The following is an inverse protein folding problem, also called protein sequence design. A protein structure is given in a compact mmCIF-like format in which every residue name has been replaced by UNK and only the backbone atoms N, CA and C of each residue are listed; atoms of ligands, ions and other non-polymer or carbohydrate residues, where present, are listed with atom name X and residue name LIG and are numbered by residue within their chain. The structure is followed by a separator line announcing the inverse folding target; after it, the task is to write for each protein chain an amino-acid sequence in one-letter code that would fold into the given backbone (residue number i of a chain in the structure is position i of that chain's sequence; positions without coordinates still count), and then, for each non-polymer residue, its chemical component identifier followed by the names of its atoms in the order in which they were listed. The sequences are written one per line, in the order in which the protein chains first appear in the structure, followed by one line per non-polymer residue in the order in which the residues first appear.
data_IF_442454599591
#
_entry.id   IF_442454599591
#
_cell.length_a   1.000
_cell.length_b   1.000
_cell.length_c   1.000
_cell.angle_alpha   90.00
_cell.angle_beta   90.00
_cell.angle_gamma   90.00
#
_symmetry.space_group_name_H-M   'P 1'
#
loop_
_entity.id
_entity.type
_entity.pdbx_description
1 polymer ?
#
# COMPACT_ATOMS: atom_id res chain seq x y z
N UNK A 1 21.98 -4.82 -124.25
CA UNK A 1 21.56 -5.71 -122.95
C UNK A 1 22.45 -6.61 -122.95
N UNK A 2 23.53 -6.59 -121.84
CA UNK A 2 23.66 -6.61 -121.11
C UNK A 2 23.78 -8.11 -120.05
N UNK A 3 24.69 -8.03 -119.89
CA UNK A 3 25.74 -9.89 -118.96
C UNK A 3 25.68 -10.77 -118.98
N UNK A 4 26.79 -11.27 -119.15
CA UNK A 4 27.23 -12.57 -118.24
C UNK A 4 27.54 -12.26 -116.49
N UNK A 5 27.57 -12.57 -115.72
CA UNK A 5 28.46 -12.77 -114.31
C UNK A 5 28.18 -13.36 -113.50
N UNK A 6 28.43 -14.62 -112.83
CA UNK A 6 27.72 -15.64 -111.52
C UNK A 6 28.91 -16.22 -111.35
N UNK A 7 30.27 -15.93 -110.73
CA UNK A 7 31.03 -16.35 -110.04
C UNK A 7 31.40 -15.93 -108.42
N UNK A 8 31.07 -14.37 -108.49
CA UNK A 8 31.34 -13.95 -106.81
C UNK A 8 30.89 -14.02 -105.68
N UNK A 9 30.17 -15.04 -105.69
CA UNK A 9 28.95 -14.84 -104.16
C UNK A 9 29.72 -15.68 -103.29
N UNK A 10 30.30 -16.68 -103.68
CA UNK A 10 31.03 -17.63 -102.61
C UNK A 10 32.07 -17.32 -101.82
N UNK A 11 33.18 -16.70 -102.20
CA UNK A 11 34.50 -15.97 -101.28
C UNK A 11 34.15 -15.63 -100.06
N UNK A 12 33.06 -14.92 -99.85
CA UNK A 12 32.67 -13.77 -98.52
C UNK A 12 32.34 -14.36 -97.29
N UNK A 13 31.68 -15.85 -97.31
CA UNK A 13 30.77 -16.56 -96.50
C UNK A 13 31.73 -17.19 -95.55
N UNK A 14 33.05 -17.39 -96.05
CA UNK A 14 34.31 -18.07 -95.25
C UNK A 14 35.01 -17.49 -94.44
N UNK A 15 35.49 -15.73 -94.64
CA UNK A 15 36.16 -15.44 -94.05
C UNK A 15 35.12 -14.62 -92.57
N UNK A 16 34.19 -14.27 -92.63
CA UNK A 16 33.09 -14.18 -91.60
C UNK A 16 32.68 -15.76 -90.60
N UNK A 17 33.57 -16.54 -90.92
CA UNK A 17 32.54 -17.46 -90.06
C UNK A 17 34.08 -18.17 -89.32
N UNK A 18 35.15 -18.07 -90.00
CA UNK A 18 36.43 -17.78 -88.97
C UNK A 18 36.94 -17.21 -88.01
N UNK A 19 36.38 -15.98 -87.60
CA UNK A 19 36.62 -14.66 -87.08
C UNK A 19 35.78 -14.84 -85.50
N UNK A 20 34.84 -15.52 -85.66
CA UNK A 20 33.59 -15.92 -84.38
C UNK A 20 34.17 -16.99 -83.49
N UNK A 21 34.98 -18.15 -83.94
CA UNK A 21 35.49 -18.71 -83.51
C UNK A 21 36.26 -18.38 -82.44
N UNK A 22 37.40 -17.57 -82.91
CA UNK A 22 38.78 -16.86 -81.90
C UNK A 22 38.21 -16.05 -80.58
N UNK A 23 37.10 -15.80 -81.02
CA UNK A 23 36.76 -14.85 -79.80
C UNK A 23 35.76 -15.57 -78.19
N UNK A 24 35.82 -17.02 -78.19
CA UNK A 24 35.39 -17.58 -77.33
C UNK A 24 36.12 -18.38 -76.79
N UNK A 25 37.61 -18.75 -76.79
CA UNK A 25 38.08 -19.01 -75.66
C UNK A 25 38.06 -18.77 -74.04
N UNK A 26 37.54 -19.01 -72.91
CA UNK A 26 37.75 -18.79 -71.61
C UNK A 26 39.18 -18.54 -71.22
N UNK A 27 39.51 -17.40 -70.39
CA UNK A 27 40.20 -17.31 -69.58
C UNK A 27 40.43 -18.01 -68.15
N UNK A 28 41.52 -18.80 -68.70
CA UNK A 28 41.70 -19.43 -66.98
C UNK A 28 42.93 -18.84 -66.13
N UNK A 29 42.64 -18.14 -65.31
CA UNK A 29 43.47 -18.06 -64.22
C UNK A 29 43.13 -16.86 -63.12
N UNK A 30 42.40 -16.94 -61.90
CA UNK A 30 42.12 -16.26 -60.53
C UNK A 30 43.46 -16.59 -59.64
N UNK A 31 43.99 -16.26 -59.65
CA UNK A 31 45.43 -16.37 -58.86
C UNK A 31 44.45 -15.74 -56.76
N UNK A 32 44.40 -16.82 -56.52
CA UNK A 32 43.44 -15.96 -54.87
C UNK A 32 45.00 -15.57 -54.20
N UNK A 33 45.37 -14.91 -53.91
CA UNK A 33 46.21 -14.05 -53.35
C UNK A 33 45.94 -14.65 -51.55
N UNK A 34 46.39 -15.27 -51.32
CA UNK A 34 46.17 -15.90 -49.73
C UNK A 34 47.42 -15.19 -48.96
N UNK A 35 46.83 -14.24 -48.49
CA UNK A 35 47.59 -12.69 -47.53
C UNK A 35 46.98 -13.32 -46.06
N UNK A 36 47.80 -14.16 -45.29
CA UNK A 36 47.76 -14.34 -43.86
C UNK A 36 47.21 -13.11 -43.41
N UNK A 37 47.44 -12.16 -43.79
CA UNK A 37 46.93 -11.34 -42.32
C UNK A 37 45.63 -11.06 -42.67
N UNK A 38 45.38 -10.64 -44.37
CA UNK A 38 43.65 -10.52 -44.31
C UNK A 38 42.89 -11.85 -44.06
N UNK A 39 43.32 -12.91 -43.99
CA UNK A 39 42.98 -14.50 -43.57
C UNK A 39 43.06 -14.84 -42.04
N UNK A 40 43.84 -14.26 -41.38
CA UNK A 40 43.83 -13.88 -39.69
C UNK A 40 42.62 -12.81 -39.21
N UNK A 41 42.30 -11.72 -39.96
CA UNK A 41 41.28 -10.80 -40.05
C UNK A 41 40.18 -11.28 -40.24
N UNK A 42 39.89 -12.03 -41.27
CA UNK A 42 38.65 -12.51 -41.95
C UNK A 42 38.05 -13.37 -40.78
N UNK A 43 38.84 -14.52 -39.94
CA UNK A 43 38.83 -15.60 -39.33
C UNK A 43 38.58 -14.78 -37.71
N UNK A 44 39.20 -13.94 -37.39
CA UNK A 44 38.98 -12.90 -36.05
C UNK A 44 37.32 -12.40 -35.97
N UNK A 45 37.19 -11.68 -37.45
CA UNK A 45 35.94 -11.09 -37.83
C UNK A 45 34.71 -11.99 -37.75
N UNK A 46 34.97 -13.22 -38.20
CA UNK A 46 34.33 -14.18 -38.04
C UNK A 46 34.15 -14.70 -36.53
N UNK A 47 34.73 -14.71 -35.88
CA UNK A 47 35.04 -15.25 -34.64
C UNK A 47 33.95 -14.35 -33.52
N UNK A 48 34.39 -12.99 -34.11
CA UNK A 48 33.94 -11.94 -33.11
C UNK A 48 32.28 -11.55 -33.66
N UNK A 49 31.81 -12.03 -34.96
CA UNK A 49 30.37 -11.88 -35.15
C UNK A 49 29.53 -13.09 -34.72
N UNK A 50 30.09 -14.37 -34.53
CA UNK A 50 29.84 -15.51 -34.27
C UNK A 50 29.61 -15.32 -32.66
N UNK A 51 30.44 -15.07 -31.69
CA UNK A 51 30.36 -14.45 -30.57
C UNK A 51 29.21 -13.71 -30.25
N UNK A 52 28.67 -12.47 -31.12
CA UNK A 52 27.74 -12.10 -31.26
C UNK A 52 26.37 -12.02 -31.39
N UNK A 53 26.56 -12.86 -32.56
CA UNK A 53 25.46 -13.57 -33.01
C UNK A 53 24.66 -14.59 -31.46
N UNK A 54 25.63 -15.61 -31.00
CA UNK A 54 25.67 -16.39 -30.15
C UNK A 54 24.40 -15.50 -28.89
N UNK A 55 25.18 -14.25 -28.38
CA UNK A 55 25.23 -13.35 -27.25
C UNK A 55 23.45 -13.06 -27.83
N UNK A 56 23.43 -12.50 -28.64
CA UNK A 56 22.14 -11.95 -29.28
C UNK A 56 21.16 -13.15 -29.23
N UNK A 57 21.32 -14.16 -29.54
CA UNK A 57 20.51 -15.16 -30.01
C UNK A 57 20.33 -15.85 -28.59
N UNK A 58 21.24 -15.67 -27.52
CA UNK A 58 21.14 -15.95 -25.58
C UNK A 58 20.67 -15.04 -24.92
N UNK A 59 20.02 -13.57 -25.66
CA UNK A 59 19.30 -12.49 -25.05
C UNK A 59 18.16 -12.64 -25.16
N UNK A 60 17.71 -13.18 -26.56
CA UNK A 60 16.68 -13.01 -27.22
C UNK A 60 15.75 -13.88 -26.70
N UNK A 61 16.34 -15.45 -26.66
CA UNK A 61 15.74 -16.88 -26.19
C UNK A 61 15.47 -16.60 -24.59
N UNK A 62 16.65 -15.84 -23.78
CA UNK A 62 15.99 -15.46 -22.33
C UNK A 62 14.97 -14.23 -22.33
N UNK A 63 14.63 -13.24 -23.35
CA UNK A 63 13.46 -12.30 -23.16
C UNK A 63 12.49 -12.85 -23.82
N UNK A 64 12.50 -13.87 -24.45
CA UNK A 64 11.61 -14.85 -25.00
C UNK A 64 10.37 -15.71 -23.70
N UNK A 65 12.29 -16.23 -23.06
CA UNK A 65 11.53 -16.93 -21.48
C UNK A 65 10.71 -15.91 -20.20
N UNK A 66 11.12 -14.68 -20.46
CA UNK A 66 11.03 -13.67 -19.28
C UNK A 66 9.61 -13.24 -20.42
N UNK A 67 9.33 -12.66 -21.35
CA UNK A 67 8.37 -12.49 -22.19
C UNK A 67 6.91 -13.67 -22.23
N UNK A 68 7.36 -14.88 -21.80
CA UNK A 68 6.04 -16.20 -22.21
C UNK A 68 5.05 -15.96 -21.23
N UNK A 69 4.25 -14.59 -21.70
CA UNK A 69 3.09 -14.51 -20.64
C UNK A 69 2.21 -15.02 -19.74
N UNK A 70 2.50 -15.22 -18.17
CA UNK A 70 2.44 -16.11 -17.40
C UNK A 70 0.40 -16.00 -17.57
N UNK A 71 -0.66 -15.24 -17.66
CA UNK A 71 -1.30 -15.25 -18.17
C UNK A 71 -2.08 -16.24 -19.77
N UNK A 72 -1.23 -16.74 -20.15
CA UNK A 72 -1.26 -17.42 -21.41
C UNK A 72 -0.67 -18.65 -20.71
N UNK A 73 -0.08 -19.05 -19.92
CA UNK A 73 -0.06 -20.45 -19.24
C UNK A 73 -0.42 -20.63 -17.70
N UNK A 74 -1.18 -19.79 -17.42
CA UNK A 74 -1.91 -20.02 -16.23
C UNK A 74 -3.08 -18.98 -15.84
N UNK A 75 -4.31 -19.02 -15.54
CA UNK A 75 -5.61 -18.35 -14.71
C UNK A 75 -4.54 -17.24 -13.66
N UNK A 76 -4.49 -15.76 -13.94
CA UNK A 76 -4.14 -14.78 -13.01
C UNK A 76 -5.20 -15.12 -11.60
N UNK A 77 -6.28 -15.28 -11.69
CA UNK A 77 -7.54 -15.74 -11.37
C UNK A 77 -7.06 -15.97 -9.41
N UNK A 78 -6.43 -16.95 -9.90
CA UNK A 78 -5.08 -17.65 -8.38
C UNK A 78 -5.00 -16.75 -7.45
N UNK A 79 -4.44 -15.47 -7.69
CA UNK A 79 -3.92 -14.50 -7.20
C UNK A 79 -4.91 -13.63 -6.50
N UNK A 80 -5.80 -13.24 -7.09
CA UNK A 80 -7.35 -12.94 -6.75
C UNK A 80 -7.50 -13.30 -5.21
N UNK A 81 -7.31 -12.52 -4.04
CA UNK A 81 -8.05 -12.82 -2.67
C UNK A 81 -9.55 -12.56 -2.07
N UNK A 82 -10.54 -13.89 -2.29
CA UNK A 82 -11.36 -14.05 -1.81
C UNK A 82 -11.52 -13.68 -0.61
N UNK A 83 -12.10 -12.64 -0.24
CA UNK A 83 -12.65 -12.19 1.07
C UNK A 83 -11.49 -11.76 2.09
N UNK A 84 -11.31 -10.45 1.28
CA UNK A 84 -10.05 -9.23 1.96
C UNK A 84 -10.68 -8.96 3.14
N UNK A 85 -10.20 -8.63 4.44
CA UNK A 85 -10.69 -7.54 5.58
C UNK A 85 -10.74 -6.21 5.12
N UNK A 86 -12.31 -6.00 4.98
CA UNK A 86 -12.76 -4.40 4.39
C UNK A 86 -12.78 -4.05 5.80
N UNK A 87 -12.85 -2.81 5.55
CA UNK A 87 -13.06 -1.30 6.63
C UNK A 87 -14.42 -1.70 6.78
N UNK A 88 -14.69 -1.84 8.42
CA UNK A 88 -16.14 -1.43 9.03
C UNK A 88 -17.02 -0.52 7.88
N UNK A 89 -18.29 -0.95 7.65
CA UNK A 89 -18.78 0.16 6.49
C UNK A 89 -20.13 0.78 7.58
N UNK A 90 -20.62 0.04 8.20
CA UNK A 90 -22.11 0.40 9.54
C UNK A 90 -21.33 0.45 10.63
N UNK A 91 -21.63 0.69 11.52
CA UNK A 91 -21.95 0.23 12.95
C UNK A 91 -23.26 -0.76 12.99
N UNK A 92 -23.27 -1.57 14.18
CA UNK A 92 -23.71 -2.70 14.19
C UNK A 92 -24.99 -1.94 15.77
N UNK A 93 -25.79 -2.92 15.55
CA UNK A 93 -26.91 -2.29 16.56
C UNK A 93 -26.76 -2.16 17.71
N UNK A 94 -25.49 -0.33 18.41
CA UNK A 94 -25.12 -0.20 19.57
C UNK A 94 -25.91 0.48 20.51
N UNK A 95 -26.77 0.85 21.07
CA UNK A 95 -27.98 0.85 21.44
C UNK A 95 -27.47 2.42 22.21
N UNK A 96 -26.52 1.61 23.62
CA UNK A 96 -25.60 3.12 24.62
C UNK A 96 -24.47 3.85 23.28
N UNK A 97 -23.72 3.13 22.61
CA UNK A 97 -22.61 3.44 22.04
C UNK A 97 -22.29 3.52 20.57
N UNK A 98 -23.79 3.95 19.87
CA UNK A 98 -23.76 4.39 18.65
C UNK A 98 -23.08 5.75 17.75
N UNK A 99 -23.44 6.86 18.65
CA UNK A 99 -22.78 8.19 18.36
C UNK A 99 -21.21 7.74 18.49
N UNK A 100 -20.47 7.09 19.52
CA UNK A 100 -19.18 7.02 19.04
C UNK A 100 -18.26 5.29 18.47
N UNK A 101 -19.30 4.72 17.84
CA UNK A 101 -19.03 3.67 16.99
C UNK A 101 -19.05 4.48 15.75
N UNK A 102 -19.91 5.21 15.17
CA UNK A 102 -20.28 5.97 14.07
C UNK A 102 -18.63 7.22 14.38
N UNK A 103 -18.98 7.78 15.21
CA UNK A 103 -17.17 8.58 15.75
C UNK A 103 -15.86 7.59 15.23
N UNK A 104 -15.74 6.46 15.55
CA UNK A 104 -14.67 5.29 14.95
C UNK A 104 -14.98 5.02 13.82
N UNK A 105 -15.66 5.42 13.39
CA UNK A 105 -15.81 5.08 11.38
C UNK A 105 -15.78 5.79 10.56
N UNK A 106 -15.91 7.09 10.72
CA UNK A 106 -16.32 8.26 9.99
C UNK A 106 -15.09 9.30 10.39
N UNK A 107 -14.80 9.08 12.05
CA UNK A 107 -14.31 10.27 12.70
C UNK A 107 -15.02 11.24 13.25
N UNK A 108 -14.59 11.94 14.85
CA UNK A 108 -15.47 13.12 15.46
C UNK A 108 -13.94 14.23 15.83
N UNK A 109 -14.08 14.92 14.76
CA UNK A 109 -12.80 16.09 14.93
C UNK A 109 -13.12 16.98 16.36
N UNK A 110 -14.58 17.15 17.02
CA UNK A 110 -15.33 17.82 18.39
C UNK A 110 -14.72 16.64 19.43
N UNK A 111 -14.96 15.89 18.93
CA UNK A 111 -14.71 15.00 20.60
C UNK A 111 -16.23 14.53 21.24
N UNK A 112 -17.16 15.53 20.59
CA UNK A 112 -18.64 15.35 20.91
C UNK A 112 -19.16 13.93 21.22
N UNK A 113 -18.90 13.31 20.50
CA UNK A 113 -19.44 11.37 20.57
C UNK A 113 -18.36 10.87 21.95
N UNK A 114 -17.03 11.31 21.76
CA UNK A 114 -16.48 10.75 23.13
C UNK A 114 -16.62 11.58 24.69
N UNK A 115 -17.12 12.63 24.49
CA UNK A 115 -17.51 13.64 25.60
C UNK A 115 -18.77 13.11 26.32
N UNK A 116 -19.57 12.83 25.01
CA UNK A 116 -21.61 12.02 25.22
C UNK A 116 -21.33 11.04 26.15
N UNK A 117 -20.38 10.01 25.19
CA UNK A 117 -20.26 8.52 26.42
C UNK A 117 -19.34 8.57 27.64
N UNK A 118 -18.50 9.50 27.97
CA UNK A 118 -17.52 9.53 28.89
C UNK A 118 -18.04 10.29 30.52
N UNK A 119 -17.68 9.55 31.42
CA UNK A 119 -18.43 10.19 32.73
C UNK A 119 -17.56 11.69 33.22
N UNK A 120 -18.77 12.17 33.69
CA UNK A 120 -17.97 13.84 33.51
C UNK A 120 -17.45 14.40 34.69
N UNK A 121 -16.23 14.97 34.70
CA UNK A 121 -15.26 15.24 35.57
C UNK A 121 -16.15 16.08 36.59
N UNK A 122 -15.79 15.88 37.61
CA UNK A 122 -16.11 16.54 38.86
C UNK A 122 -16.27 17.68 38.88
N UNK A 123 -16.73 18.74 39.98
CA UNK A 123 -16.82 20.24 39.92
C UNK A 123 -15.61 20.32 40.38
N UNK A 124 -14.50 21.43 39.89
CA UNK A 124 -13.05 21.16 40.66
C UNK A 124 -13.07 22.47 41.47
N UNK A 125 -14.54 23.69 41.44
CA UNK A 125 -14.91 24.91 42.28
C UNK A 125 -14.14 24.94 43.46
N UNK A 126 -13.97 24.12 44.25
CA UNK A 126 -13.82 23.96 45.84
C UNK A 126 -12.38 23.90 46.39
N UNK A 127 -11.47 23.15 45.02
CA UNK A 127 -10.29 22.87 44.65
C UNK A 127 -9.10 24.18 45.60
N UNK A 128 -9.79 25.27 45.78
CA UNK A 128 -9.30 26.57 46.23
C UNK A 128 -9.02 26.75 48.15
N UNK A 129 -9.52 25.65 48.63
CA UNK A 129 -9.73 25.24 50.13
C UNK A 129 -9.16 23.96 50.27
N UNK A 130 -8.45 23.94 49.68
CA UNK A 130 -7.10 22.63 50.11
C UNK A 130 -5.76 23.03 50.00
N UNK A 131 -4.92 22.55 51.25
CA UNK A 131 -3.60 22.75 51.33
C UNK A 131 -2.83 22.52 49.95
N UNK A 132 -2.04 24.01 49.99
CA UNK A 132 -1.27 23.72 48.37
C UNK A 132 -0.73 22.18 48.09
N UNK A 133 -0.13 21.36 48.79
CA UNK A 133 0.40 20.22 48.08
C UNK A 133 -0.56 19.28 47.98
N UNK A 134 -1.94 19.18 48.59
CA UNK A 134 -3.06 18.29 47.96
C UNK A 134 -3.81 18.69 46.94
N UNK A 135 -3.69 20.38 46.76
CA UNK A 135 -4.07 20.55 45.75
C UNK A 135 -3.26 20.03 44.43
N UNK A 136 -1.98 20.83 44.29
CA UNK A 136 -1.21 19.98 43.32
C UNK A 136 -1.25 18.48 43.23
N UNK A 137 -1.73 17.88 43.57
CA UNK A 137 -1.70 16.70 43.31
C UNK A 137 -2.84 16.43 42.81
N UNK A 138 -3.95 16.80 43.15
CA UNK A 138 -5.62 16.90 42.47
C UNK A 138 -5.48 17.32 40.72
N UNK A 139 -4.60 18.73 40.78
CA UNK A 139 -4.29 19.12 39.59
C UNK A 139 -3.44 18.42 38.37
N UNK A 140 -2.60 17.85 38.97
CA UNK A 140 -2.05 16.35 38.24
C UNK A 140 -2.86 15.41 38.07
N UNK A 141 -3.76 14.95 38.47
CA UNK A 141 -4.92 13.91 38.12
C UNK A 141 -5.69 14.39 37.11
N UNK A 142 -6.13 15.62 37.40
CA UNK A 142 -7.25 16.41 36.42
C UNK A 142 -6.26 16.62 35.13
N UNK A 143 -5.17 16.81 34.80
CA UNK A 143 -4.65 17.00 33.87
C UNK A 143 -4.36 15.92 33.36
N UNK A 144 -3.71 14.54 33.70
CA UNK A 144 -3.75 13.32 33.60
C UNK A 144 -5.13 12.56 32.86
N UNK A 145 -6.36 13.04 33.45
CA UNK A 145 -7.82 13.17 32.70
C UNK A 145 -7.95 14.04 31.68
N UNK A 146 -7.52 15.25 31.59
CA UNK A 146 -7.73 16.20 30.42
C UNK A 146 -6.67 15.44 29.10
N UNK A 147 -5.26 14.87 29.38
CA UNK A 147 -4.35 14.77 28.70
C UNK A 147 -4.47 13.36 27.74
N UNK A 148 -5.53 12.22 28.51
CA UNK A 148 -6.36 11.62 28.45
C UNK A 148 -7.27 11.51 26.98
N UNK A 149 -8.52 12.23 27.62
CA UNK A 149 -9.36 13.22 26.98
C UNK A 149 -9.01 13.59 25.62
N UNK A 150 -7.87 14.29 25.85
CA UNK A 150 -7.67 14.90 24.11
C UNK A 150 -6.97 13.62 23.46
N UNK A 151 -6.18 13.35 23.84
CA UNK A 151 -5.64 11.89 23.37
C UNK A 151 -6.67 10.79 22.67
N UNK A 152 -7.63 10.96 23.63
CA UNK A 152 -8.43 9.63 23.08
C UNK A 152 -9.24 10.12 21.47
N UNK A 153 -9.75 11.52 22.11
CA UNK A 153 -10.57 12.59 20.68
C UNK A 153 -9.44 12.44 20.04
N UNK A 154 -8.53 12.43 19.58
CA UNK A 154 -7.44 12.50 18.16
C UNK A 154 -7.51 11.26 17.60
N UNK A 155 -7.56 10.39 18.28
CA UNK A 155 -7.04 8.93 18.05
C UNK A 155 -8.47 8.28 17.31
N UNK A 156 -9.47 8.75 18.04
CA UNK A 156 -10.96 8.41 17.85
C UNK A 156 -11.31 8.99 16.12
N UNK A 157 -10.65 10.48 16.23
CA UNK A 157 -10.77 11.21 15.15
C UNK A 157 -9.86 10.76 13.80
N UNK A 158 -8.59 9.78 13.99
CA UNK A 158 -7.74 9.81 13.13
C UNK A 158 -8.01 8.28 12.61
N UNK A 159 -8.71 7.54 13.39
CA UNK A 159 -8.66 6.67 13.20
C UNK A 159 -9.81 5.88 12.20
N UNK A 160 -11.08 7.10 12.99
CA UNK A 160 -12.15 7.36 11.49
C UNK A 160 -11.62 7.72 10.49
N UNK A 161 -10.85 8.96 10.11
CA UNK A 161 -10.52 9.37 9.19
C UNK A 161 -9.64 8.05 8.35
N UNK A 162 -9.00 7.43 8.83
CA UNK A 162 -8.21 6.51 8.09
C UNK A 162 -9.07 5.46 7.39
N UNK A 163 -10.18 5.03 8.20
CA UNK A 163 -10.68 3.91 7.44
C UNK A 163 -12.12 4.91 6.70
N UNK A 164 -12.35 5.98 6.70
CA UNK A 164 -13.03 7.15 5.63
C UNK A 164 -12.52 6.70 4.49
N UNK A 165 -11.01 7.42 4.78
CA UNK A 165 -10.30 7.62 3.36
C UNK A 165 -9.73 6.12 2.75
N UNK A 166 -9.62 5.12 3.56
CA UNK A 166 -9.17 3.72 3.61
C UNK A 166 -10.87 2.98 2.35
N UNK A 167 -11.60 3.40 2.73
CA UNK A 167 -12.70 3.02 1.87
C UNK A 167 -13.30 3.60 0.77
N UNK A 168 -13.62 5.43 1.02
CA UNK A 168 -13.57 5.93 -0.40
C UNK A 168 -12.22 5.62 -1.36
N UNK A 169 -11.25 5.88 -1.06
CA UNK A 169 -10.25 6.01 -2.27
C UNK A 169 -9.36 4.51 -1.94
N UNK A 170 -8.73 4.01 -1.24
CA UNK A 170 -7.33 3.06 -1.29
C UNK A 170 -8.16 1.50 -1.88
N UNK A 171 -9.17 1.01 -1.36
CA UNK A 171 -9.77 0.23 -1.29
C UNK A 171 -10.31 -0.16 -3.09
N UNK A 172 -10.84 0.92 -3.56
CA UNK A 172 -11.36 1.11 -5.00
C UNK A 172 -10.44 1.44 -5.66
N UNK A 173 -8.76 1.78 -5.57
CA UNK A 173 -7.62 1.73 -6.13
C UNK A 173 -6.96 0.49 -5.89
N UNK A 174 -6.61 -0.50 -5.24
CA UNK A 174 -6.75 -1.90 -4.99
C UNK A 174 -7.63 -2.57 -5.84
N UNK A 175 -8.59 -2.88 -5.75
CA UNK A 175 -9.88 -3.13 -6.29
C UNK A 175 -9.45 -2.82 -8.19
N UNK A 176 -9.25 -1.99 -8.19
CA UNK A 176 -8.71 -1.90 -9.79
C UNK A 176 -7.65 -2.27 -10.13
N UNK A 177 -6.59 -1.86 -9.42
CA UNK A 177 -4.98 -2.83 -10.05
C UNK A 177 -5.25 -4.42 -9.81
N UNK A 178 -5.82 -4.63 -8.66
CA UNK A 178 -6.80 -6.18 -9.13
C UNK A 178 -7.35 -6.68 -10.75
N UNK A 179 -8.50 -5.32 -11.18
CA UNK A 179 -9.16 -6.03 -12.01
C UNK A 179 -7.74 -6.05 -12.83
N UNK A 180 -6.75 -5.01 -13.28
CA UNK A 180 -5.94 -5.31 -14.17
C UNK A 180 -4.84 -5.87 -14.41
N UNK A 181 -4.62 -6.17 -13.02
CA UNK A 181 -3.48 -7.56 -12.94
C UNK A 181 -3.93 -8.96 -13.49
N UNK A 182 -5.14 -9.11 -13.05
CA UNK A 182 -5.75 -10.52 -12.93
C UNK A 182 -6.59 -10.62 -14.75
N UNK A 183 -6.56 -9.42 -15.58
CA UNK A 183 -6.89 -9.25 -16.52
C UNK A 183 -6.33 -10.49 -17.66
N UNK A 184 -7.32 -11.47 -18.20
CA UNK A 184 -6.37 -12.06 -19.70
C UNK A 184 -6.27 -11.36 -20.62
N UNK A 185 -6.94 -10.18 -20.74
CA UNK A 185 -7.16 -9.03 -22.52
C UNK A 185 -5.02 -9.17 -22.76
N UNK A 186 -5.02 -9.10 -24.17
CA UNK A 186 -4.06 -8.63 -24.84
C UNK A 186 -4.03 -7.43 -24.86
N UNK A 187 -4.73 -6.54 -24.74
CA UNK A 187 -4.71 -4.82 -24.66
C UNK A 187 -3.88 -3.99 -23.47
N UNK A 188 -3.58 -4.76 -22.63
CA UNK A 188 -2.71 -4.60 -20.58
C UNK A 188 -1.95 -4.60 -21.19
N UNK A 189 -0.96 -5.86 -22.34
CA UNK A 189 -0.02 -6.71 -21.74
C UNK A 189 1.42 -6.33 -22.12
N UNK A 190 2.51 -5.80 -21.44
CA UNK A 190 3.65 -6.11 -22.08
C UNK A 190 4.65 -6.45 -20.81
N UNK A 191 4.57 -7.60 -21.37
CA UNK A 191 6.01 -8.78 -20.67
C UNK A 191 5.29 -9.48 -19.00
N UNK A 192 5.49 -10.60 -19.13
CA UNK A 192 5.24 -11.33 -17.98
C UNK A 192 5.56 -11.13 -16.58
N UNK A 193 7.38 -10.34 -16.67
CA UNK A 193 7.83 -9.71 -15.25
C UNK A 193 7.32 -8.78 -14.75
N UNK A 194 6.35 -7.76 -16.05
CA UNK A 194 5.42 -6.88 -15.46
C UNK A 194 4.60 -7.44 -14.95
N UNK A 195 3.81 -8.60 -15.19
CA UNK A 195 2.53 -8.97 -14.64
C UNK A 195 3.06 -9.72 -13.26
N UNK A 196 4.22 -10.05 -13.06
CA UNK A 196 4.71 -10.73 -11.25
C UNK A 196 5.02 -10.00 -10.65
N UNK A 197 5.59 -8.81 -11.38
CA UNK A 197 5.93 -7.58 -10.45
C UNK A 197 4.48 -6.72 -9.92
N UNK A 198 3.77 -6.65 -10.78
CA UNK A 198 2.52 -6.00 -10.81
C UNK A 198 1.80 -6.87 -10.15
N UNK A 199 1.57 -8.41 -9.70
CA UNK A 199 1.39 -9.24 -8.71
C UNK A 199 1.72 -9.31 -7.56
N UNK A 200 3.28 -9.22 -7.11
CA UNK A 200 3.80 -8.76 -6.14
C UNK A 200 3.48 -7.06 -5.81
N UNK A 201 3.56 -6.29 -6.37
CA UNK A 201 3.24 -4.93 -5.92
C UNK A 201 1.70 -4.94 -5.04
N UNK A 202 0.60 -5.96 -5.71
CA UNK A 202 -0.60 -6.35 -5.26
C UNK A 202 -0.71 -6.74 -4.39
N UNK A 203 0.04 -7.81 -4.15
CA UNK A 203 -0.20 -8.73 -2.71
C UNK A 203 0.73 -7.69 -0.92
N UNK A 204 1.69 -7.23 -1.60
CA UNK A 204 2.34 -6.34 -0.66
C UNK A 204 1.13 -5.21 -0.43
N UNK A 205 0.39 -4.78 -1.48
CA UNK A 205 -0.58 -3.71 -1.17
C UNK A 205 -1.91 -3.83 0.15
N UNK A 206 -1.94 -5.50 -0.28
CA UNK A 206 -3.16 -6.08 0.62
C UNK A 206 -2.62 -6.20 2.06
N UNK A 207 -1.36 -6.93 2.17
CA UNK A 207 -0.54 -6.81 2.97
C UNK A 207 -0.44 -5.65 4.07
N UNK A 208 -0.07 -4.52 3.26
CA UNK A 208 -0.61 -3.30 4.10
C UNK A 208 -1.12 -2.93 4.65
N UNK A 209 -2.33 -3.09 3.63
CA UNK A 209 -3.65 -2.88 4.19
C UNK A 209 -3.98 -3.79 5.31
N UNK A 210 -3.96 -5.00 5.46
CA UNK A 210 -4.32 -5.69 6.46
C UNK A 210 -3.54 -5.32 7.90
N UNK A 211 -2.48 -4.65 7.39
CA UNK A 211 -2.18 -4.78 8.97
C UNK A 211 -1.80 -3.31 9.45
N UNK A 212 -2.64 -2.41 8.32
CA UNK A 212 -3.25 -1.11 8.94
C UNK A 212 -4.33 -0.92 9.65
N UNK A 213 -5.08 -2.68 9.10
CA UNK A 213 -6.45 -2.16 9.74
C UNK A 213 -6.47 -3.08 11.30
N UNK A 214 -5.49 -4.28 11.20
CA UNK A 214 -4.91 -4.62 12.52
C UNK A 214 -4.43 -3.60 13.62
N UNK A 215 -4.04 -2.65 13.16
CA UNK A 215 -3.06 -1.50 13.56
C UNK A 215 -4.04 -0.37 14.40
N UNK A 216 -5.43 -0.33 13.29
CA UNK A 216 -6.28 0.35 13.89
C UNK A 216 -7.39 -0.53 14.59
N UNK A 217 -7.22 -1.69 14.81
CA UNK A 217 -8.02 -2.31 15.84
C UNK A 217 -7.48 -2.22 17.06
N UNK A 218 -5.95 -2.47 17.24
CA UNK A 218 -5.28 -2.49 18.18
C UNK A 218 -5.16 -1.30 18.94
N UNK A 219 -5.42 0.07 18.24
CA UNK A 219 -5.66 1.65 18.83
C UNK A 219 -6.93 1.24 19.04
N UNK A 220 -7.73 0.97 19.00
CA UNK A 220 -9.61 0.60 19.36
C UNK A 220 -9.45 0.16 20.64
N UNK A 221 -8.54 -0.96 20.49
CA UNK A 221 -8.84 -1.60 21.98
C UNK A 221 -8.05 -0.97 23.42
N UNK A 222 -6.92 -0.27 23.01
CA UNK A 222 -6.17 0.74 23.82
C UNK A 222 -6.82 2.18 24.33
N UNK A 223 -8.16 2.45 23.24
CA UNK A 223 -8.69 3.35 23.37
C UNK A 223 -9.75 3.15 24.13
N UNK A 224 -10.34 1.86 24.12
CA UNK A 224 -11.56 1.33 25.11
C UNK A 224 -10.97 1.30 26.49
N UNK A 225 -9.82 0.58 26.54
CA UNK A 225 -8.80 0.72 28.18
C UNK A 225 -8.31 1.42 28.59
N UNK A 226 -7.89 2.49 28.19
CA UNK A 226 -7.55 4.00 28.06
C UNK A 226 -8.67 4.81 28.71
N UNK A 227 -9.92 4.18 28.04
CA UNK A 227 -11.40 5.23 28.56
C UNK A 227 -12.12 4.36 29.87
N UNK A 228 -11.88 3.02 29.86
CA UNK A 228 -12.28 2.28 31.23
C UNK A 228 -11.17 2.90 32.51
N UNK A 229 -10.23 2.86 32.27
CA UNK A 229 -9.29 3.75 33.74
C UNK A 229 -9.45 5.19 33.82
N UNK A 230 -9.56 5.90 32.26
CA UNK A 230 -10.10 7.08 33.00
C UNK A 230 -11.03 7.50 33.45
N UNK A 231 -12.56 6.51 33.43
CA UNK A 231 -13.63 6.65 33.55
C UNK A 231 -13.36 6.07 35.30
N UNK A 232 -12.69 5.11 35.63
CA UNK A 232 -12.65 5.01 37.00
C UNK A 232 -11.75 5.63 37.51
N UNK A 233 -10.96 6.35 37.53
CA UNK A 233 -10.10 7.57 37.74
C UNK A 233 -10.99 8.68 38.32
N UNK A 234 -11.92 9.23 37.12
CA UNK A 234 -13.06 10.40 37.20
C UNK A 234 -13.80 10.09 38.17
N UNK A 235 -14.70 8.56 38.75
CA UNK A 235 -15.31 8.53 39.42
C UNK A 235 -14.45 8.18 40.98
N UNK A 236 -13.62 7.67 41.04
CA UNK A 236 -12.75 7.76 42.10
C UNK A 236 -13.13 9.52 43.05
N UNK A 237 -11.95 10.11 41.61
CA UNK A 237 -11.90 12.15 41.81
C UNK A 237 -13.39 12.41 42.25
N UNK A 238 -14.34 12.29 41.15
CA UNK A 238 -15.45 12.33 42.43
C UNK A 238 -16.43 12.28 43.08
N UNK A 239 -15.88 10.73 43.77
CA UNK A 239 -16.46 10.44 45.41
C UNK A 239 -15.34 11.15 46.15
N UNK A 240 -14.38 11.11 46.30
CA UNK A 240 -13.38 12.03 46.71
C UNK A 240 -13.73 13.48 47.10
N UNK A 241 -14.53 14.41 46.06
CA UNK A 241 -14.86 15.55 45.91
C UNK A 241 -16.36 15.95 46.63
N UNK A 242 -16.58 14.95 46.45
CA UNK A 242 -18.20 14.58 47.39
C UNK A 242 -17.93 14.71 48.55
N UNK A 243 -17.32 13.82 49.03
CA UNK A 243 -16.79 13.62 50.71
C UNK A 243 -16.50 14.50 50.91
N UNK A 244 -15.51 15.46 50.57
CA UNK A 244 -15.13 16.53 50.96
C UNK A 244 -15.96 17.51 51.24
N UNK A 245 -16.81 17.79 50.24
CA UNK A 245 -18.37 18.78 50.34
C UNK A 245 -18.80 18.61 51.40
N UNK A 246 -19.03 17.50 51.79
CA UNK A 246 -20.48 16.56 52.17
C UNK A 246 -20.09 16.34 54.06
N UNK A 247 -18.56 16.39 53.77
CA UNK A 247 -18.13 15.91 55.34
C UNK A 247 -17.64 17.10 56.05
N UNK A 248 -17.40 18.21 55.91
CA UNK A 248 -17.31 19.72 56.88
C UNK A 248 -19.05 19.74 57.32
N UNK A 249 -19.79 19.19 56.66
CA UNK A 249 -21.12 19.79 57.05
C UNK A 249 -21.59 18.20 58.16
N UNK A 250 -21.31 17.47 57.65
CA UNK A 250 -21.26 15.77 58.58
C UNK A 250 -20.39 15.98 59.54
N UNK A 251 -19.59 16.23 59.75
CA UNK A 251 -18.53 16.57 60.91
C UNK A 251 -19.06 17.60 61.84
N UNK A 252 -19.71 19.31 61.42
CA UNK A 252 -20.57 19.70 61.85
C UNK A 252 -21.48 19.17 62.59
N UNK A 253 -22.97 18.30 62.06
CA UNK A 253 -23.43 17.78 62.17
C UNK A 253 -23.52 17.01 63.86
N UNK A 254 -22.19 15.94 63.32
CA UNK A 254 -21.44 15.11 64.68
C UNK A 254 -21.25 16.03 65.46
N UNK A 255 -20.29 17.32 65.82
CA UNK A 255 -19.69 17.78 66.90
C UNK A 255 -21.19 18.11 67.52
N UNK A 256 -22.26 19.18 66.65
CA UNK A 256 -23.36 19.71 67.50
C UNK A 256 -24.08 18.35 68.21
N UNK A 257 -24.65 17.35 67.27
CA UNK A 257 -25.22 16.23 67.88
C UNK A 257 -24.59 15.52 69.48
N UNK A 258 -23.27 15.27 69.48
CA UNK A 258 -22.40 15.01 70.29
C UNK A 258 -22.08 16.06 71.80
N UNK A 259 -22.94 17.28 71.13
CA UNK A 259 -22.87 17.95 72.05
C UNK A 259 -24.37 18.34 72.84
N UNK A 260 -25.34 18.28 72.10
CA UNK A 260 -26.18 18.21 73.16
C UNK A 260 -26.47 16.51 73.48
N UNK A 261 -26.05 15.46 72.95
CA UNK A 261 -26.17 14.21 73.04
C UNK A 261 -25.37 14.52 75.19
N UNK A 262 -24.10 15.27 74.91
CA UNK A 262 -23.78 15.25 76.41
C UNK A 262 -24.36 16.22 77.02
N UNK A 263 -25.11 17.28 76.73
CA UNK A 263 -26.23 18.08 78.29
C UNK A 263 -26.81 17.65 78.05
N UNK A 264 -27.39 16.44 77.66
CA UNK A 264 -28.45 16.18 77.77
C UNK A 264 -28.32 14.62 78.64
N UNK A 265 -26.80 14.26 78.85
CA UNK A 265 -27.02 13.03 79.63
C UNK A 265 -27.30 12.79 81.02
N UNK A 266 -27.77 12.24 81.58
CA UNK A 266 -28.03 12.21 83.00
C UNK A 266 -27.71 10.88 83.15
N UNK A 267 -26.40 10.84 84.81
CA UNK A 267 -26.11 9.53 84.99
C UNK A 267 -27.52 8.72 85.98
N UNK A 268 -27.33 7.24 85.42
CA UNK A 268 -28.45 6.70 85.60
C UNK A 268 -28.40 6.70 87.61
#
# INVERSE_FOLDING_TARGET
MYRLNCQHRHRVGLVAGLLIVVIATPVSAQWVVHDAATTARNTMTAAVKQFLFETERQQHEKIREMARRLSALTSLRKYALEDVPRWRTHGGEFFYAQPYNDALIFGDASGSAFVELSQRLADASGLHRLEPSARRLIEARLATVSLTDAAAIAATHGSGQLRFLGRKNELQAIDALEGDVIDPSSEQSTTAVLDKISGAVLIGARQRQARIQLLVGMVEQLLADSKRARDTDTAALAMQMTTWRDGRVAGRAFVAGSGDALRSWRQP
#
